data_IF_309614304436
#
_entry.id   IF_309614304436
#
_cell.length_a   1.000
_cell.length_b   1.000
_cell.length_c   1.000
_cell.angle_alpha   90.00
_cell.angle_beta   90.00
_cell.angle_gamma   90.00
#
_symmetry.space_group_name_H-M   'P 1'
#
loop_
_entity.id
_entity.type
_entity.pdbx_description
1 polymer ?
#
# COMPACT_ATOMS: atom_id res chain seq x y z
N UNK A 1 13.61 40.77 -9.17
CA UNK A 1 13.05 39.28 -10.03
C UNK A 1 14.95 38.39 -9.82
N UNK A 2 14.87 37.48 -9.57
CA UNK A 2 15.87 36.19 -9.57
C UNK A 2 16.18 35.53 -10.54
N UNK A 3 16.83 35.77 -11.36
CA UNK A 3 16.90 35.40 -12.90
C UNK A 3 17.16 33.69 -12.70
N UNK A 4 17.80 33.29 -11.70
CA UNK A 4 18.24 31.80 -10.92
C UNK A 4 17.52 30.90 -10.32
N UNK A 5 16.10 31.60 -10.26
CA UNK A 5 15.34 30.49 -9.30
C UNK A 5 14.73 29.78 -10.21
N UNK A 6 14.28 29.96 -11.59
CA UNK A 6 13.74 28.87 -13.06
C UNK A 6 14.36 28.15 -13.40
N UNK A 7 15.87 27.97 -12.97
CA UNK A 7 16.70 26.75 -13.40
C UNK A 7 17.39 25.88 -12.64
N UNK A 8 17.26 26.76 -11.59
CA UNK A 8 17.16 24.78 -10.43
C UNK A 8 15.91 24.16 -10.34
N UNK A 9 14.76 24.80 -10.46
CA UNK A 9 13.29 24.06 -11.00
C UNK A 9 13.63 23.20 -11.79
N UNK A 10 14.05 22.77 -12.73
CA UNK A 10 13.73 22.17 -14.27
C UNK A 10 15.29 21.35 -13.90
N UNK A 11 16.11 21.14 -13.38
CA UNK A 11 16.76 20.44 -13.02
C UNK A 11 16.52 19.30 -11.56
N UNK A 12 16.28 20.09 -11.35
CA UNK A 12 15.26 18.99 -10.30
C UNK A 12 14.04 18.10 -10.54
N UNK A 13 13.15 18.82 -11.35
CA UNK A 13 12.14 17.88 -12.06
C UNK A 13 12.70 17.11 -13.16
N UNK A 14 13.54 17.30 -14.08
CA UNK A 14 14.35 16.14 -14.79
C UNK A 14 15.19 15.06 -13.79
N UNK A 15 15.36 14.89 -12.72
CA UNK A 15 16.06 13.90 -11.91
C UNK A 15 14.76 13.47 -10.90
N UNK A 16 14.07 13.64 -10.58
CA UNK A 16 12.87 13.17 -10.34
C UNK A 16 11.78 12.41 -10.69
N UNK A 17 11.50 12.44 -11.72
CA UNK A 17 10.73 11.76 -12.84
C UNK A 17 10.86 10.34 -13.19
N UNK A 18 12.41 10.11 -13.65
CA UNK A 18 13.03 8.81 -13.34
C UNK A 18 12.49 7.82 -12.13
N UNK A 19 12.73 8.32 -10.92
CA UNK A 19 13.05 7.99 -9.75
C UNK A 19 11.40 7.41 -9.64
N UNK A 20 10.57 8.06 -10.11
CA UNK A 20 9.18 8.31 -9.38
C UNK A 20 8.80 7.10 -10.37
N UNK A 21 9.08 6.97 -11.70
CA UNK A 21 9.03 6.07 -12.60
C UNK A 21 9.40 4.24 -12.14
N UNK A 22 10.25 4.76 -11.73
CA UNK A 22 10.97 3.30 -11.20
C UNK A 22 10.23 2.58 -10.15
N UNK A 23 9.75 3.58 -9.10
CA UNK A 23 8.96 3.48 -8.16
C UNK A 23 7.52 2.64 -8.23
N UNK A 24 7.13 3.57 -9.73
CA UNK A 24 5.55 3.30 -9.77
C UNK A 24 6.06 1.70 -11.00
N UNK A 25 6.75 1.43 -11.54
CA UNK A 25 7.02 -0.35 -12.02
C UNK A 25 7.13 -0.96 -11.11
N UNK A 26 8.06 -1.06 -10.17
CA UNK A 26 8.38 -1.18 -8.83
C UNK A 26 7.32 -2.17 -8.20
N UNK A 27 5.98 -1.36 -8.26
CA UNK A 27 4.89 -1.44 -7.55
C UNK A 27 3.80 -2.23 -8.77
N UNK A 28 4.23 -1.91 -9.94
CA UNK A 28 3.51 -2.91 -10.45
C UNK A 28 4.10 -4.48 -10.74
N UNK A 29 5.34 -4.68 -10.64
CA UNK A 29 6.10 -5.32 -10.65
C UNK A 29 5.65 -6.70 -9.30
N UNK A 30 5.58 -6.16 -8.03
CA UNK A 30 4.92 -6.67 -6.85
C UNK A 30 3.21 -7.03 -6.85
N UNK A 31 2.78 -6.15 -7.75
CA UNK A 31 0.91 -6.29 -7.79
C UNK A 31 0.78 -7.54 -8.78
N UNK A 32 1.81 -7.27 -9.92
CA UNK A 32 1.56 -8.59 -10.51
C UNK A 32 1.82 -10.12 -10.26
N UNK A 33 2.91 -9.71 -9.27
CA UNK A 33 3.46 -11.12 -8.76
C UNK A 33 1.94 -11.83 -7.77
N UNK A 34 1.74 -11.14 -7.21
CA UNK A 34 0.61 -11.01 -6.16
C UNK A 34 -0.69 -11.64 -7.28
N UNK A 35 -1.02 -10.95 -7.81
CA UNK A 35 -2.10 -11.63 -8.78
C UNK A 35 -1.91 -12.96 -9.42
N UNK A 36 -1.19 -13.07 -10.25
CA UNK A 36 -0.80 -14.26 -10.94
C UNK A 36 -0.28 -15.44 -9.83
N UNK A 37 -0.11 -15.30 -8.87
CA UNK A 37 0.57 -16.20 -7.73
C UNK A 37 -0.98 -16.75 -7.72
N UNK A 38 -1.97 -15.56 -7.29
CA UNK A 38 -3.35 -16.03 -7.02
C UNK A 38 -4.28 -17.11 -8.21
N UNK A 39 -3.67 -16.58 -9.32
CA UNK A 39 -4.25 -17.54 -10.66
C UNK A 39 -3.78 -18.88 -11.11
N UNK A 40 -2.81 -18.91 -10.07
CA UNK A 40 -1.98 -20.28 -10.71
C UNK A 40 -2.15 -21.09 -8.82
N UNK A 41 -2.54 -20.82 -7.84
CA UNK A 41 -2.97 -21.57 -6.81
C UNK A 41 -3.16 -23.25 -7.37
N UNK A 42 -4.29 -23.41 -8.01
CA UNK A 42 -5.36 -24.50 -8.80
C UNK A 42 -4.24 -25.32 -9.67
N UNK A 43 -3.43 -24.87 -10.56
CA UNK A 43 -2.13 -25.64 -11.06
C UNK A 43 -1.10 -25.50 -9.91
N UNK A 44 -0.71 -25.65 -8.57
CA UNK A 44 -0.06 -25.77 -8.17
C UNK A 44 -0.40 -26.79 -6.93
N UNK A 45 -2.05 -26.51 -6.46
CA UNK A 45 -2.45 -27.53 -5.86
C UNK A 45 -2.43 -29.15 -6.53
N UNK A 46 -2.79 -28.95 -7.91
CA UNK A 46 -3.00 -30.18 -8.59
C UNK A 46 -1.74 -30.77 -9.13
N UNK A 47 -0.65 -30.24 -9.31
CA UNK A 47 0.99 -30.58 -9.64
C UNK A 47 1.80 -30.96 -9.00
N UNK A 48 1.45 -30.33 -7.15
CA UNK A 48 1.92 -30.92 -6.30
C UNK A 48 0.94 -31.80 -5.11
N UNK A 49 0.14 -32.13 -5.66
CA UNK A 49 -0.99 -32.32 -4.60
C UNK A 49 -1.11 -31.71 -3.02
N UNK A 50 -0.95 -30.77 -3.27
CA UNK A 50 -1.20 -29.37 -2.15
C UNK A 50 -2.68 -29.55 -1.68
N UNK A 51 -2.67 -29.34 -0.40
CA UNK A 51 -4.04 -29.21 0.37
C UNK A 51 -4.16 -27.76 0.43
N UNK A 52 -5.33 -27.51 1.23
CA UNK A 52 -5.89 -25.81 1.14
C UNK A 52 -5.11 -24.92 2.01
N UNK A 53 -4.80 -25.78 3.13
CA UNK A 53 -3.75 -25.97 4.45
C UNK A 53 -2.34 -24.94 4.02
N UNK A 54 -2.21 -25.91 2.98
CA UNK A 54 -0.35 -25.80 2.44
C UNK A 54 -0.50 -24.67 1.76
N UNK A 55 -1.30 -24.47 0.76
CA UNK A 55 -1.51 -22.94 0.32
C UNK A 55 -1.48 -21.95 0.76
N UNK A 56 -2.63 -22.21 1.79
CA UNK A 56 -2.47 -20.81 2.90
C UNK A 56 -1.51 -20.87 3.45
N UNK A 57 -0.12 -21.78 3.80
CA UNK A 57 0.99 -20.83 4.37
C UNK A 57 2.06 -20.45 3.05
N UNK A 58 1.54 -20.91 2.23
CA UNK A 58 2.40 -20.51 1.17
C UNK A 58 2.00 -18.86 1.05
N UNK A 59 0.58 -18.42 1.19
CA UNK A 59 0.25 -17.07 0.88
C UNK A 59 0.49 -16.36 2.28
N UNK A 60 0.36 -16.71 3.42
CA UNK A 60 0.67 -16.09 5.00
C UNK A 60 2.50 -15.98 4.98
N UNK A 61 2.76 -17.04 4.81
CA UNK A 61 4.43 -16.76 4.23
C UNK A 61 4.96 -15.46 3.51
N UNK A 62 4.51 -14.84 2.67
CA UNK A 62 4.35 -13.79 1.73
C UNK A 62 4.21 -12.64 2.24
N UNK A 63 3.00 -12.65 3.31
CA UNK A 63 2.40 -11.63 4.24
C UNK A 63 3.64 -11.25 5.19
N UNK A 64 3.99 -12.98 5.52
CA UNK A 64 5.22 -12.27 7.09
C UNK A 64 6.22 -11.61 6.46
N UNK A 65 6.39 -12.75 5.48
CA UNK A 65 7.88 -11.60 4.49
C UNK A 65 7.90 -10.26 4.70
N UNK A 66 7.14 -9.80 4.19
CA UNK A 66 6.21 -8.34 3.70
C UNK A 66 6.37 -7.56 4.88
N UNK A 67 5.84 -8.03 6.16
CA UNK A 67 5.49 -7.26 7.28
C UNK A 67 6.88 -7.70 8.12
N UNK A 68 7.65 -8.44 8.10
CA UNK A 68 8.30 -8.29 9.15
C UNK A 68 10.09 -7.51 8.49
N UNK A 69 10.01 -7.21 6.64
CA UNK A 69 11.17 -6.37 5.84
C UNK A 69 10.69 -5.00 5.91
N UNK A 70 9.22 -4.46 5.54
CA UNK A 70 9.13 -3.50 5.71
C UNK A 70 8.96 -2.96 7.10
N UNK A 71 8.72 -3.33 8.13
CA UNK A 71 9.60 -3.01 9.32
C UNK A 71 10.60 -2.57 9.56
N UNK A 72 11.73 -4.03 9.09
CA UNK A 72 13.08 -3.61 9.69
C UNK A 72 14.13 -2.93 8.41
N UNK A 73 13.19 -2.56 6.99
CA UNK A 73 13.49 -1.78 6.16
C UNK A 73 13.50 -0.47 6.20
N UNK A 74 12.28 0.11 7.17
CA UNK A 74 12.07 1.18 7.50
C UNK A 74 13.25 1.69 8.38
N UNK A 75 13.97 0.96 9.32
CA UNK A 75 14.85 1.51 9.90
C UNK A 75 16.10 1.34 9.46
N UNK A 76 16.59 0.22 8.12
CA UNK A 76 17.52 -0.25 7.70
C UNK A 76 18.28 0.99 6.78
N UNK A 77 16.72 1.54 6.10
CA UNK A 77 16.71 2.56 5.08
C UNK A 77 17.76 3.76 5.35
N UNK A 78 17.48 4.17 6.26
CA UNK A 78 18.32 5.46 7.31
C UNK A 78 20.01 5.40 7.39
N UNK A 79 20.17 3.56 7.64
CA UNK A 79 21.30 2.97 8.25
C UNK A 79 22.05 3.12 7.03
N UNK A 80 21.59 1.72 6.18
CA UNK A 80 22.62 1.45 5.03
C UNK A 80 22.09 2.21 3.50
N UNK A 81 21.32 2.83 3.88
CA UNK A 81 20.79 3.76 2.73
C UNK A 81 19.75 2.96 1.54
N UNK A 82 19.18 3.67 0.79
CA UNK A 82 18.18 3.17 -0.36
C UNK A 82 18.78 2.64 -1.23
N UNK A 83 19.70 3.14 -1.89
CA UNK A 83 20.12 1.90 -2.71
C UNK A 83 20.77 0.79 -2.43
N UNK A 84 21.12 0.35 -0.95
CA UNK A 84 21.43 -1.14 -0.73
C UNK A 84 19.91 -2.03 -0.69
N UNK A 85 18.75 -1.24 -0.22
CA UNK A 85 17.86 -1.67 0.38
C UNK A 85 17.25 -2.34 -0.85
N UNK A 86 16.98 -1.40 -1.86
CA UNK A 86 15.96 -1.55 -3.01
C UNK A 86 17.06 -2.78 -4.52
N UNK A 87 18.51 -2.53 -4.12
CA UNK A 87 19.09 -3.85 -4.67
C UNK A 87 18.44 -4.63 -4.25
N UNK A 88 18.69 -5.41 -2.58
CA UNK A 88 18.37 -6.78 -1.87
C UNK A 88 16.88 -6.98 -2.77
N UNK A 89 15.98 -6.16 -2.28
CA UNK A 89 14.47 -6.33 -3.04
C UNK A 89 14.75 -6.74 -4.17
N UNK A 90 15.54 -5.79 -5.30
CA UNK A 90 15.53 -6.51 -6.67
C UNK A 90 16.20 -7.83 -6.70
N UNK A 91 16.97 -8.24 -6.40
CA UNK A 91 17.40 -9.49 -5.99
C UNK A 91 16.85 -10.87 -5.61
N UNK A 92 15.82 -9.97 -4.33
CA UNK A 92 15.41 -11.08 -3.65
C UNK A 92 14.05 -11.02 -4.56
N UNK A 93 13.72 -10.38 -5.63
CA UNK A 93 12.57 -10.64 -6.32
C UNK A 93 12.77 -11.44 -7.64
N UNK A 94 13.94 -11.46 -7.98
CA UNK A 94 14.48 -12.31 -8.87
C UNK A 94 14.69 -13.99 -8.86
N UNK A 95 15.59 -13.88 -7.68
CA UNK A 95 15.86 -15.23 -7.30
C UNK A 95 14.60 -16.10 -6.34
N UNK A 96 13.54 -15.32 -6.03
CA UNK A 96 12.08 -15.98 -5.08
C UNK A 96 11.69 -16.29 -6.75
N UNK A 97 11.51 -15.15 -7.48
CA UNK A 97 10.79 -15.58 -8.84
C UNK A 97 11.57 -16.88 -9.39
N UNK A 98 12.50 -17.26 -9.63
CA UNK A 98 12.94 -17.90 -10.48
C UNK A 98 12.85 -19.38 -8.95
N UNK A 99 13.15 -18.87 -8.20
CA UNK A 99 12.52 -20.76 -7.15
C UNK A 99 11.61 -20.90 -7.49
N UNK A 100 10.91 -20.20 -7.25
CA UNK A 100 9.03 -20.38 -8.19
C UNK A 100 8.69 -20.95 -9.05
N UNK A 101 9.64 -20.36 -10.43
CA UNK A 101 9.05 -21.00 -11.49
C UNK A 101 9.67 -22.13 -11.72
N UNK A 102 11.07 -22.36 -10.98
CA UNK A 102 11.74 -23.92 -11.31
C UNK A 102 11.22 -25.10 -10.03
N UNK A 103 10.30 -24.59 -9.28
CA UNK A 103 9.89 -25.36 -8.31
C UNK A 103 9.33 -26.65 -8.32
N UNK A 104 10.34 -27.44 -7.87
CA UNK A 104 9.97 -28.68 -7.96
C UNK A 104 8.90 -29.47 -6.83
N UNK A 105 8.53 -28.99 -5.90
CA UNK A 105 7.53 -29.26 -5.09
C UNK A 105 7.51 -27.93 -4.30
N UNK A 106 6.48 -28.18 -2.88
CA UNK A 106 5.63 -27.15 -1.56
C UNK A 106 7.15 -26.47 -1.20
N UNK A 107 8.45 -27.05 -0.59
CA UNK A 107 9.35 -26.19 0.13
C UNK A 107 10.27 -25.26 -0.91
N UNK A 108 10.08 -25.70 -1.92
CA UNK A 108 10.68 -24.84 -2.73
C UNK A 108 10.16 -23.85 -3.04
N UNK A 109 8.90 -23.94 -3.54
CA UNK A 109 7.82 -22.36 -4.28
C UNK A 109 7.41 -21.93 -2.68
N UNK A 110 7.10 -22.36 -1.35
CA UNK A 110 7.09 -21.49 -0.40
C UNK A 110 8.04 -21.02 -0.27
N UNK A 111 9.28 -21.34 -0.30
CA UNK A 111 10.09 -20.51 0.07
C UNK A 111 10.48 -19.27 -0.88
N UNK A 112 10.28 -19.57 -1.81
CA UNK A 112 10.73 -18.22 -3.09
C UNK A 112 9.72 -17.47 -2.83
N UNK A 113 8.32 -17.80 -2.72
CA UNK A 113 7.62 -17.05 -2.50
C UNK A 113 7.21 -16.04 -0.81
N UNK A 114 8.13 -16.74 0.04
CA UNK A 114 8.64 -16.13 1.63
C UNK A 114 9.59 -15.10 0.83
N UNK A 115 10.74 -15.01 0.22
CA UNK A 115 11.93 -14.52 -0.51
C UNK A 115 11.49 -13.48 -1.54
N UNK A 116 10.23 -13.29 -1.96
CA UNK A 116 9.26 -12.30 -3.00
C UNK A 116 8.45 -11.61 -1.99
N UNK A 117 7.54 -11.83 -0.67
CA UNK A 117 7.59 -11.06 0.36
C UNK A 117 8.67 -10.79 1.31
N UNK A 118 9.98 -11.29 1.39
CA UNK A 118 10.95 -9.94 1.72
C UNK A 118 11.28 -8.87 0.84
N UNK A 119 11.43 -9.46 -0.41
CA UNK A 119 11.78 -8.24 -1.50
C UNK A 119 10.54 -7.02 -1.59
N UNK A 120 9.16 -7.47 -1.32
CA UNK A 120 8.15 -6.26 -1.33
C UNK A 120 8.18 -5.42 -0.07
N UNK A 121 8.77 -6.08 1.05
CA UNK A 121 8.63 -5.14 2.12
C UNK A 121 9.75 -4.32 2.33
N UNK A 122 11.04 -4.88 1.64
CA UNK A 122 12.52 -4.22 1.44
C UNK A 122 12.09 -2.99 0.16
N UNK A 123 11.11 -3.05 -1.10
CA UNK A 123 11.00 -2.49 -1.84
C UNK A 123 9.95 -1.09 -1.43
N UNK A 124 8.87 -1.70 -0.72
CA UNK A 124 7.98 -0.18 0.36
C UNK A 124 8.68 0.25 1.77
N UNK A 125 9.84 -0.18 1.69
CA UNK A 125 10.76 0.39 2.79
C UNK A 125 11.58 1.80 2.64
N UNK A 126 11.68 1.32 1.12
CA UNK A 126 12.53 2.46 0.12
C UNK A 126 11.48 3.66 -0.42
N UNK A 127 10.14 2.85 -1.33
CA UNK A 127 9.82 3.92 -2.59
C UNK A 127 8.96 5.04 -1.78
N UNK A 128 8.18 4.63 -0.65
CA UNK A 128 7.63 5.26 0.35
C UNK A 128 8.56 6.88 0.66
N UNK A 129 9.42 6.43 1.32
CA UNK A 129 10.41 7.86 2.12
C UNK A 129 10.84 8.04 0.60
N UNK A 130 11.69 7.00 0.00
CA UNK A 130 12.00 8.17 -1.35
C UNK A 130 10.92 9.27 -2.42
N UNK A 131 10.08 8.66 -2.41
CA UNK A 131 8.73 9.75 -3.26
C UNK A 131 8.64 10.91 -2.38
N UNK A 132 8.29 10.70 -1.17
CA UNK A 132 8.14 11.97 -0.05
C UNK A 132 9.08 12.63 0.30
N UNK A 133 10.83 12.27 0.05
CA UNK A 133 11.72 13.09 0.08
C UNK A 133 12.07 13.68 -1.08
N UNK A 134 11.77 13.10 -2.95
CA UNK A 134 12.03 13.98 -3.93
C UNK A 134 10.78 14.94 -4.19
N UNK A 135 8.92 14.35 -3.39
CA UNK A 135 8.51 15.72 -3.54
C UNK A 135 8.17 15.92 -2.31
N UNK A 136 8.86 17.13 -1.85
CA UNK A 136 8.54 17.22 -0.20
C UNK A 136 7.70 18.19 -0.01
N UNK A 137 7.22 18.98 -0.88
CA UNK A 137 5.76 20.06 -0.54
C UNK A 137 4.49 19.25 -1.47
N UNK A 138 4.50 18.01 -1.78
CA UNK A 138 3.25 17.39 -2.74
C UNK A 138 3.34 15.51 -1.97
N UNK A 139 3.97 15.13 -0.69
CA UNK A 139 3.96 13.93 -0.55
C UNK A 139 2.42 13.30 -0.53
N UNK A 140 1.74 13.71 0.19
CA UNK A 140 0.39 12.73 0.30
C UNK A 140 -0.16 12.65 -1.45
N UNK A 141 -0.24 13.66 -2.15
CA UNK A 141 -0.81 13.46 -3.85
C UNK A 141 0.21 12.49 -4.33
N UNK A 142 1.27 12.53 -4.05
CA UNK A 142 2.67 11.66 -5.10
C UNK A 142 2.62 10.58 -4.44
N UNK A 143 2.38 10.06 -3.12
CA UNK A 143 2.11 8.67 -2.66
C UNK A 143 1.07 8.59 -3.30
N UNK A 144 -0.33 8.94 -2.64
CA UNK A 144 -1.47 8.38 -3.71
C UNK A 144 -1.09 8.35 -4.99
N UNK A 145 -0.60 8.75 -5.81
CA UNK A 145 -0.28 8.84 -7.47
C UNK A 145 0.51 7.06 -7.52
N UNK A 146 1.66 7.39 -6.86
CA UNK A 146 2.52 6.02 -6.49
C UNK A 146 1.18 4.54 -6.64
N UNK A 147 0.85 4.67 -5.44
CA UNK A 147 -0.32 3.61 -4.91
C UNK A 147 -1.23 3.16 -5.81
N UNK A 148 -1.30 4.17 -6.98
CA UNK A 148 -2.80 3.85 -7.65
C UNK A 148 -1.66 2.49 -8.93
N UNK A 149 -0.52 2.42 -9.04
CA UNK A 149 0.22 1.34 -9.33
C UNK A 149 0.10 -0.29 -9.15
N UNK A 150 0.12 0.11 -7.90
CA UNK A 150 -0.53 -1.48 -7.30
C UNK A 150 -1.71 -1.76 -7.89
N UNK A 151 -3.08 -1.43 -7.54
CA UNK A 151 -3.75 -2.06 -8.19
C UNK A 151 -3.92 -2.52 -9.57
N UNK A 152 -3.44 -1.53 -10.42
CA UNK A 152 -3.20 -1.22 -11.77
C UNK A 152 -2.14 -2.51 -12.58
N UNK A 153 -1.21 -2.46 -11.44
CA UNK A 153 -0.21 -3.85 -11.67
C UNK A 153 -0.77 -5.25 -11.55
N UNK A 154 -1.86 -5.10 -10.41
CA UNK A 154 -2.84 -6.33 -9.99
C UNK A 154 -3.74 -6.83 -11.07
N UNK A 155 -4.64 -5.99 -11.98
CA UNK A 155 -5.35 -6.10 -13.14
C UNK A 155 -4.33 -6.09 -14.30
N UNK A 156 -3.23 -5.29 -14.50
CA UNK A 156 -2.59 -5.71 -15.75
C UNK A 156 -1.94 -7.63 -15.34
N UNK A 157 -1.60 -8.07 -14.35
CA UNK A 157 -1.40 -9.55 -14.29
C UNK A 157 -2.43 -10.21 -14.26
N UNK A 158 -3.35 -10.15 -13.95
CA UNK A 158 -4.38 -10.83 -13.81
C UNK A 158 -5.06 -11.16 -15.37
N UNK A 159 -5.51 -9.79 -16.21
CA UNK A 159 -5.68 -9.88 -17.81
C UNK A 159 -4.35 -10.64 -18.38
N UNK A 160 -3.41 -10.60 -18.10
CA UNK A 160 -1.92 -11.48 -18.32
C UNK A 160 -2.05 -12.98 -18.00
N UNK A 161 -2.16 -13.12 -16.95
CA UNK A 161 -2.71 -14.76 -16.39
C UNK A 161 -3.60 -15.24 -17.31
N UNK A 162 -4.73 -14.18 -17.47
CA UNK A 162 -6.19 -14.95 -18.46
C UNK A 162 -5.43 -15.42 -19.24
N UNK A 163 -5.23 -14.42 -20.30
CA UNK A 163 -4.71 -14.41 -21.69
C UNK A 163 -3.61 -16.15 -21.39
N UNK A 164 -2.95 -15.63 -21.21
CA UNK A 164 -1.90 -17.14 -21.10
C UNK A 164 -2.42 -18.27 -20.55
N UNK A 165 -3.50 -18.70 -19.69
CA UNK A 165 -4.61 -19.51 -19.03
C UNK A 165 -5.06 -20.16 -20.50
N UNK A 166 -5.74 -19.01 -21.59
CA UNK A 166 -6.64 -19.22 -22.60
C UNK A 166 -5.82 -19.44 -23.99
N UNK A 167 -4.12 -19.09 -23.84
CA UNK A 167 -3.14 -19.60 -24.27
C UNK A 167 -2.88 -21.06 -24.14
N UNK A 168 -3.35 -21.62 -23.16
CA UNK A 168 -3.23 -23.08 -23.02
C UNK A 168 -1.32 -23.11 -22.06
N UNK A 169 -0.74 -22.10 -21.79
CA UNK A 169 0.47 -21.92 -21.33
C UNK A 169 0.26 -22.51 -19.76
N UNK A 170 1.95 -23.07 -19.62
CA UNK A 170 1.72 -23.66 -18.23
C UNK A 170 2.25 -22.54 -17.47
N UNK A 171 1.37 -22.72 -15.88
CA UNK A 171 1.55 -21.66 -15.43
C UNK A 171 3.52 -20.93 -14.73
N UNK A 172 4.18 -21.84 -15.30
CA UNK A 172 5.56 -20.97 -14.81
C UNK A 172 5.69 -20.61 -15.93
N UNK A 173 5.48 -20.16 -17.12
CA UNK A 173 5.22 -18.72 -17.83
C UNK A 173 4.27 -17.66 -17.44
N UNK A 174 2.96 -17.87 -16.66
CA UNK A 174 2.84 -16.92 -15.69
C UNK A 174 3.48 -16.06 -14.86
N UNK A 175 4.16 -17.08 -13.94
CA UNK A 175 5.37 -16.19 -13.24
C UNK A 175 6.41 -15.75 -13.55
N UNK A 176 6.86 -16.16 -15.03
CA UNK A 176 7.97 -15.92 -15.91
C UNK A 176 7.63 -14.34 -16.65
N UNK A 177 6.33 -14.15 -17.01
CA UNK A 177 5.96 -12.59 -17.53
C UNK A 177 6.21 -11.83 -16.62
N UNK A 178 6.15 -12.21 -15.13
CA UNK A 178 6.52 -10.58 -13.77
C UNK A 178 7.96 -10.67 -13.66
N UNK A 179 9.12 -11.23 -14.89
CA UNK A 179 10.11 -11.07 -14.03
C UNK A 179 10.30 -9.53 -15.16
N UNK A 180 9.47 -9.40 -16.02
CA UNK A 180 9.74 -8.41 -17.14
C UNK A 180 9.54 -6.54 -16.04
N UNK A 181 9.07 -6.91 -15.35
CA UNK A 181 8.73 -5.07 -15.09
C UNK A 181 9.65 -5.21 -13.34
N UNK A 182 9.91 -6.40 -13.03
CA UNK A 182 10.91 -6.72 -11.98
C UNK A 182 12.54 -6.07 -12.50
N UNK A 183 13.07 -6.77 -13.92
CA UNK A 183 14.32 -6.24 -14.29
C UNK A 183 13.97 -5.04 -14.64
N UNK A 184 13.22 -4.57 -15.35
CA UNK A 184 13.14 -2.91 -15.59
C UNK A 184 12.83 -2.35 -14.74
N UNK A 185 12.06 -2.16 -13.17
CA UNK A 185 12.77 -1.39 -12.40
C UNK A 185 14.21 -1.58 -11.54
N UNK A 186 14.60 -2.98 -11.86
CA UNK A 186 15.89 -3.14 -11.33
C UNK A 186 17.12 -2.53 -11.96
N UNK A 187 16.70 -1.93 -13.33
CA UNK A 187 18.19 -2.19 -14.28
C UNK A 187 17.63 -0.57 -13.93
N UNK A 188 16.75 0.38 -13.90
CA UNK A 188 16.62 1.76 -13.71
C UNK A 188 17.03 2.38 -12.34
N UNK A 189 16.94 1.35 -11.29
CA UNK A 189 17.58 2.00 -10.07
C UNK A 189 18.84 1.28 -9.60
N UNK A 190 19.28 0.69 -10.38
CA UNK A 190 20.61 0.44 -10.21
C UNK A 190 21.53 1.57 -10.79
N UNK A 191 20.82 2.46 -11.91
CA UNK A 191 21.44 3.93 -12.84
C UNK A 191 20.80 4.90 -12.26
N UNK A 192 20.17 5.23 -11.20
CA UNK A 192 19.82 5.96 -10.48
C UNK A 192 20.52 5.76 -8.91
N UNK A 193 20.63 7.46 -9.26
CA UNK A 193 21.42 7.94 -7.62
C UNK A 193 20.53 8.22 -6.82
N UNK A 194 20.19 7.44 -5.93
CA UNK A 194 18.78 7.56 -5.00
C UNK A 194 19.22 8.83 -4.25
N UNK A 195 19.03 9.62 -3.37
CA UNK A 195 18.98 10.06 -2.25
C UNK A 195 19.03 9.91 -0.45
N UNK A 196 20.09 10.62 0.14
CA UNK A 196 19.55 10.44 1.52
C UNK A 196 17.92 10.67 1.86
N UNK A 197 17.61 9.83 3.13
CA UNK A 197 15.77 10.50 3.28
C UNK A 197 16.21 11.57 4.13
N UNK A 198 14.49 12.22 3.98
CA UNK A 198 14.90 13.81 3.93
C UNK A 198 14.95 13.67 5.82
N UNK A 199 15.13 12.64 6.83
CA UNK A 199 15.47 13.08 7.96
C UNK A 199 16.99 13.02 8.05
N UNK A 200 17.97 11.73 7.31
CA UNK A 200 19.03 11.93 7.45
C UNK A 200 20.07 13.17 6.82
N UNK A 201 19.08 14.05 5.75
CA UNK A 201 19.75 15.29 5.08
C UNK A 201 19.53 16.30 6.35
N UNK A 202 18.25 16.29 6.84
CA UNK A 202 18.40 17.33 8.53
C UNK A 202 19.01 16.67 9.31
N UNK A 203 19.67 16.26 9.79
CA UNK A 203 20.86 15.65 10.48
C UNK A 203 20.33 15.34 12.50
N UNK A 204 18.90 14.83 11.73
CA UNK A 204 17.77 14.06 12.91
C UNK A 204 18.44 12.80 13.57
N UNK A 205 19.13 12.97 14.91
CA UNK A 205 19.49 11.56 15.23
C UNK A 205 18.44 10.68 15.44
N UNK A 206 18.80 9.25 14.95
CA UNK A 206 17.69 7.77 15.77
C UNK A 206 17.29 7.68 16.68
N UNK A 207 17.68 8.36 17.67
CA UNK A 207 17.05 8.71 19.52
C UNK A 207 15.58 9.43 18.83
N UNK A 208 16.09 10.52 18.13
CA UNK A 208 14.56 11.33 17.91
C UNK A 208 14.04 11.02 17.06
N UNK A 209 14.25 9.84 16.00
CA UNK A 209 13.70 9.28 15.70
C UNK A 209 12.57 8.36 15.97
N UNK A 210 12.80 7.42 16.97
CA UNK A 210 12.36 6.57 17.55
C UNK A 210 11.10 7.39 19.16
N UNK A 211 11.74 8.13 19.28
CA UNK A 211 10.91 8.80 19.97
C UNK A 211 9.55 9.67 19.87
N UNK A 212 9.42 9.92 18.46
CA UNK A 212 8.65 10.37 17.84
C UNK A 212 7.25 9.45 17.61
N UNK A 213 7.54 8.40 17.26
CA UNK A 213 6.96 6.66 17.74
C UNK A 213 5.81 6.39 18.85
N UNK A 214 6.31 7.32 19.92
CA UNK A 214 6.12 7.54 21.17
C UNK A 214 5.02 8.53 21.81
N UNK A 215 5.01 9.46 20.44
CA UNK A 215 4.00 10.83 20.64
C UNK A 215 2.68 10.48 20.50
N UNK A 216 1.87 10.72 21.67
CA UNK A 216 0.71 10.54 21.85
C UNK A 216 -0.32 10.27 20.60
N UNK A 217 -0.33 11.43 19.83
CA UNK A 217 -0.93 12.03 18.26
C UNK A 217 -0.55 10.46 17.09
N UNK A 218 1.00 10.47 17.48
CA UNK A 218 1.41 8.97 16.30
C UNK A 218 0.71 7.85 16.95
N UNK A 219 0.50 7.59 18.27
CA UNK A 219 0.13 6.26 18.71
C UNK A 219 -1.59 6.60 17.91
N UNK A 220 -2.31 7.57 18.30
CA UNK A 220 -3.27 7.44 17.90
C UNK A 220 -3.46 7.51 16.21
N UNK A 221 -2.61 7.78 15.38
CA UNK A 221 -2.27 7.93 14.19
C UNK A 221 -2.14 6.71 13.79
N UNK A 222 -1.06 5.66 14.51
CA UNK A 222 -1.06 4.24 14.42
C UNK A 222 -2.27 3.47 14.48
N UNK A 223 -2.95 3.54 15.14
CA UNK A 223 -4.31 2.80 15.51
C UNK A 223 -5.15 3.16 14.68
N UNK A 224 -5.46 4.36 13.94
CA UNK A 224 -5.98 4.31 12.54
C UNK A 224 -5.48 4.04 11.70
N UNK A 225 -4.30 3.52 11.09
CA UNK A 225 -3.91 2.82 10.39
C UNK A 225 -4.19 1.38 10.65
N UNK A 226 -4.44 0.30 11.18
CA UNK A 226 -4.99 -0.62 11.96
C UNK A 226 -6.38 -0.35 11.06
N UNK A 227 -7.19 0.49 11.98
CA UNK A 227 -8.72 0.39 11.29
C UNK A 227 -8.96 0.58 10.07
N UNK A 228 -8.15 1.90 9.38
CA UNK A 228 -8.20 2.00 7.94
C UNK A 228 -7.62 0.37 7.20
N UNK A 229 -6.94 -0.06 7.57
CA UNK A 229 -6.10 -1.26 6.49
C UNK A 229 -7.08 -2.87 6.89
N UNK A 230 -8.11 -2.66 8.16
CA UNK A 230 -8.94 -3.67 8.27
C UNK A 230 -10.18 -3.46 7.60
N UNK A 231 -10.40 -1.90 7.15
CA UNK A 231 -11.64 -1.45 6.58
C UNK A 231 -11.48 -1.53 5.48
N UNK A 232 -10.53 -1.03 4.66
CA UNK A 232 -9.81 -1.94 3.06
C UNK A 232 -9.69 -3.61 2.67
N UNK A 233 -8.83 -4.14 3.38
CA UNK A 233 -8.29 -5.14 2.80
C UNK A 233 -9.15 -6.33 3.55
N UNK A 234 -10.32 -6.29 5.05
CA UNK A 234 -11.26 -7.19 5.40
C UNK A 234 -12.03 -7.53 4.38
N UNK A 235 -12.60 -6.79 4.44
CA UNK A 235 -14.36 -6.59 2.97
C UNK A 235 -13.61 -7.04 1.98
N UNK A 236 -12.47 -6.62 1.20
CA UNK A 236 -11.81 -6.92 -0.33
C UNK A 236 -12.04 -8.46 -0.52
N UNK A 237 -11.21 -8.83 0.55
CA UNK A 237 -10.93 -10.83 0.33
C UNK A 237 -12.41 -11.42 0.46
N UNK A 238 -13.26 -10.75 1.23
CA UNK A 238 -13.94 -11.77 1.35
C UNK A 238 -15.44 -11.12 0.05
N UNK A 239 -15.50 -9.83 -0.35
CA UNK A 239 -16.67 -9.40 -0.45
C UNK A 239 -17.13 -10.46 -2.21
N UNK A 240 -16.27 -11.08 -2.50
CA UNK A 240 -16.89 -12.05 -3.47
C UNK A 240 -17.62 -13.04 -3.27
N UNK A 241 -17.41 -13.63 -2.12
CA UNK A 241 -17.57 -14.26 -1.99
C UNK A 241 -19.30 -14.09 -1.10
N UNK A 242 -19.16 -13.40 -0.36
CA UNK A 242 -20.57 -13.01 0.19
C UNK A 242 -21.25 -12.47 -0.63
N UNK A 243 -21.06 -11.68 -2.03
CA UNK A 243 -21.98 -11.16 -3.14
C UNK A 243 -22.51 -12.45 -4.23
N UNK A 244 -21.97 -13.06 -4.29
CA UNK A 244 -22.30 -14.54 -4.46
C UNK A 244 -23.67 -15.11 -3.75
N UNK A 245 -23.59 -14.93 -2.76
CA UNK A 245 -24.49 -15.44 -1.87
C UNK A 245 -25.84 -14.45 -1.87
N UNK A 246 -25.43 -13.32 -2.38
CA UNK A 246 -26.90 -12.38 -1.47
C UNK A 246 -27.05 -11.49 -3.35
N UNK A 247 -26.19 -11.06 -3.61
CA UNK A 247 -26.65 -10.21 -5.10
C UNK A 247 -26.51 -10.44 -6.53
N UNK A 248 -25.55 -11.36 -6.80
CA UNK A 248 -24.76 -11.75 -8.08
C UNK A 248 -23.64 -13.13 -8.26
N UNK A 249 -24.17 -14.01 -9.28
CA UNK A 249 -23.36 -15.07 -9.29
C UNK A 249 -21.85 -15.00 -9.41
N UNK A 250 -21.46 -13.64 -10.47
CA UNK A 250 -20.32 -12.92 -10.79
C UNK A 250 -19.55 -12.26 -9.37
N UNK A 251 -19.23 -12.13 -8.09
CA UNK A 251 -18.57 -11.87 -7.24
C UNK A 251 -17.40 -11.02 -7.49
N UNK A 252 -16.60 -12.02 -7.85
CA UNK A 252 -15.40 -11.75 -8.61
C UNK A 252 -15.15 -10.36 -9.47
N UNK A 253 -16.56 -10.02 -10.31
CA UNK A 253 -16.20 -9.10 -11.26
C UNK A 253 -16.46 -7.49 -10.39
N UNK A 254 -17.39 -7.61 -9.54
CA UNK A 254 -17.46 -6.51 -8.22
C UNK A 254 -16.08 -6.27 -7.84
N UNK A 255 -15.11 -7.16 -7.65
CA UNK A 255 -13.94 -6.83 -6.90
C UNK A 255 -13.01 -6.51 -7.64
N UNK A 256 -13.17 -6.66 -9.16
CA UNK A 256 -12.66 -6.60 -10.28
C UNK A 256 -12.67 -4.45 -10.40
N UNK A 257 -14.30 -4.62 -10.42
CA UNK A 257 -14.92 -3.07 -10.11
C UNK A 257 -14.28 -2.30 -9.26
N UNK A 258 -14.36 -2.53 -7.60
CA UNK A 258 -13.48 -2.35 -7.02
C UNK A 258 -12.02 -1.70 -6.70
N UNK A 259 -11.19 -2.69 -7.52
CA UNK A 259 -10.17 -2.63 -7.79
C UNK A 259 -9.37 -1.66 -8.92
N UNK A 260 -10.58 -1.22 -9.85
CA UNK A 260 -10.35 -0.58 -11.28
C UNK A 260 -10.59 0.97 -10.50
N UNK A 261 -11.74 0.95 -9.75
CA UNK A 261 -11.98 2.13 -9.19
C UNK A 261 -11.08 2.48 -8.29
N UNK A 262 -10.59 2.06 -7.48
CA UNK A 262 -9.22 2.19 -6.59
C UNK A 262 -8.09 2.87 -7.53
N UNK A 263 -7.77 1.87 -8.19
CA UNK A 263 -6.97 2.55 -9.06
C UNK A 263 -7.00 4.18 -9.78
N UNK A 264 -7.86 4.14 -10.39
CA UNK A 264 -8.55 5.57 -11.05
C UNK A 264 -8.63 6.65 -10.19
N UNK A 265 -9.51 6.54 -9.13
CA UNK A 265 -9.55 7.12 -7.88
C UNK A 265 -7.96 7.73 -7.59
N UNK A 266 -6.89 7.18 -7.07
CA UNK A 266 -5.62 7.23 -6.80
C UNK A 266 -5.10 8.11 -7.73
N UNK A 267 -5.12 7.97 -9.41
CA UNK A 267 -4.84 8.73 -10.29
C UNK A 267 -4.82 10.33 -9.92
N UNK A 268 -6.57 10.70 -9.63
CA UNK A 268 -6.56 11.69 -9.43
C UNK A 268 -6.90 11.82 -8.38
N UNK A 269 -5.94 11.56 -7.33
CA UNK A 269 -5.73 12.22 -5.52
C UNK A 269 -5.52 13.51 -5.65
N UNK A 270 -4.67 14.33 -6.35
CA UNK A 270 -4.07 15.81 -6.53
C UNK A 270 -4.93 16.46 -6.07
N UNK A 271 -6.06 16.64 -6.76
CA UNK A 271 -7.25 17.98 -7.03
C UNK A 271 -8.12 17.77 -6.14
N UNK A 272 -8.63 16.56 -5.16
CA UNK A 272 -9.30 16.30 -4.11
C UNK A 272 -8.41 16.25 -2.53
N UNK A 273 -7.12 16.33 -2.75
CA UNK A 273 -6.05 16.50 -1.70
C UNK A 273 -6.19 18.10 -1.58
N UNK A 274 -6.38 18.82 -2.44
CA UNK A 274 -5.84 20.24 -2.54
C UNK A 274 -7.50 20.67 -1.90
N UNK A 275 -8.17 20.27 -2.83
CA UNK A 275 -9.48 20.67 -1.81
C UNK A 275 -9.59 20.48 -0.63
N UNK A 276 -9.75 19.18 -0.40
CA UNK A 276 -10.26 18.78 1.25
C UNK A 276 -9.36 19.07 2.30
N UNK A 277 -7.69 19.29 1.97
CA UNK A 277 -6.86 18.56 2.71
C UNK A 277 -6.60 17.18 3.07
N UNK A 278 -5.82 16.50 3.35
CA UNK A 278 -5.29 14.90 3.44
C UNK A 278 -6.36 14.62 4.78
N UNK A 279 -6.26 15.53 5.50
CA UNK A 279 -7.54 15.09 7.00
C UNK A 279 -8.57 14.60 6.25
N UNK A 280 -9.16 16.28 5.72
CA UNK A 280 -10.44 15.90 5.31
C UNK A 280 -11.02 14.66 4.41
N UNK A 281 -9.94 14.92 3.28
CA UNK A 281 -9.77 13.49 2.55
C UNK A 281 -9.87 12.46 3.39
N UNK A 282 -9.07 11.91 4.34
CA UNK A 282 -9.39 10.52 5.02
C UNK A 282 -11.24 10.66 5.97
N UNK A 283 -11.30 11.67 6.49
CA UNK A 283 -12.66 11.81 7.04
C UNK A 283 -13.71 11.37 6.08
N UNK A 284 -14.19 11.99 4.67
CA UNK A 284 -14.95 11.63 3.64
C UNK A 284 -14.65 10.28 3.00
N UNK A 285 -13.58 10.01 3.12
CA UNK A 285 -13.15 8.35 3.15
C UNK A 285 -14.09 7.38 4.08
N UNK A 286 -13.69 7.91 5.37
CA UNK A 286 -14.27 6.68 6.25
C UNK A 286 -15.58 6.83 6.16
N UNK A 287 -16.14 8.31 5.87
CA UNK A 287 -17.83 8.30 5.50
C UNK A 287 -18.36 7.30 4.26
N UNK A 288 -17.39 7.80 3.64
CA UNK A 288 -17.98 6.79 1.64
C UNK A 288 -18.07 5.18 2.07
N UNK A 289 -16.67 4.71 2.94
CA UNK A 289 -16.62 3.30 3.13
C UNK A 289 -17.64 2.96 4.19
N UNK A 290 -17.84 3.63 5.40
CA UNK A 290 -18.98 3.07 6.08
C UNK A 290 -20.52 2.97 5.50
N UNK A 291 -20.51 3.74 4.44
CA UNK A 291 -22.15 3.92 3.55
C UNK A 291 -22.05 3.06 2.69
N UNK A 292 -20.84 2.51 1.92
CA UNK A 292 -20.76 1.65 0.77
C UNK A 292 -20.65 0.39 1.44
N UNK A 293 -20.32 -0.15 2.37
CA UNK A 293 -20.78 -1.43 3.43
C UNK A 293 -21.59 -1.61 3.92
N UNK A 294 -22.43 -0.87 4.82
CA UNK A 294 -23.61 -0.72 4.82
C UNK A 294 -24.74 -1.19 3.83
N UNK A 295 -24.83 -0.11 2.60
CA UNK A 295 -25.17 -0.18 0.99
C UNK A 295 -24.48 -1.69 0.45
N UNK A 296 -23.73 -2.07 0.61
CA UNK A 296 -23.55 -4.05 0.13
C UNK A 296 -23.97 -5.09 1.19
N UNK A 297 -24.41 -4.33 2.44
CA UNK A 297 -25.13 -5.69 3.54
C UNK A 297 -26.32 -5.40 3.24
N UNK A 298 -27.06 -4.46 2.12
CA UNK A 298 -28.51 -4.72 2.05
C UNK A 298 -28.70 -4.71 0.52
N UNK A 299 -27.20 -4.63 -0.35
CA UNK A 299 -27.57 -5.59 -1.97
C UNK A 299 -28.13 -6.95 -2.23
N UNK A 300 -29.44 -6.82 -2.64
CA UNK A 300 -29.72 -8.38 -2.99
C UNK A 300 -30.07 -7.76 -4.58
N UNK A 301 -29.38 -7.66 -5.59
CA UNK A 301 -28.87 -7.45 -7.15
C UNK A 301 -27.72 -6.83 -7.76
N UNK A 302 -27.43 -7.25 -8.25
CA UNK A 302 -26.01 -7.19 -9.28
C UNK A 302 -26.30 -5.75 -9.23
N UNK A 303 -27.06 -5.02 -10.12
CA UNK A 303 -27.10 -3.25 -10.03
C UNK A 303 -26.68 -2.33 -8.94
N UNK A 304 -27.57 -2.92 -7.68
CA UNK A 304 -27.04 -2.65 -6.09
C UNK A 304 -25.99 -2.98 -6.13
N UNK A 305 -25.39 -4.11 -6.06
CA UNK A 305 -24.02 -4.25 -5.59
C UNK A 305 -23.18 -3.48 -6.20
N UNK A 306 -23.20 -3.34 -7.38
CA UNK A 306 -22.14 -2.43 -8.04
C UNK A 306 -22.22 -1.14 -7.83
N UNK A 307 -23.43 -0.42 -7.42
CA UNK A 307 -23.37 1.05 -6.98
C UNK A 307 -23.04 1.16 -5.41
N UNK A 308 -23.45 0.05 -4.66
CA UNK A 308 -22.58 -0.06 -3.18
C UNK A 308 -20.78 -0.13 -3.10
N UNK A 309 -20.64 -1.29 -3.86
CA UNK A 309 -19.10 -1.52 -4.25
C UNK A 309 -18.67 0.13 -4.65
N UNK A 310 -19.04 0.47 -5.65
CA UNK A 310 -18.64 2.18 -6.33
C UNK A 310 -18.60 2.67 -4.99
N UNK A 311 -19.22 3.03 -3.87
CA UNK A 311 -19.52 4.25 -2.62
C UNK A 311 -18.25 3.57 -2.06
N UNK A 312 -17.86 2.37 -1.61
CA UNK A 312 -16.89 1.57 -1.10
C UNK A 312 -15.84 1.66 -1.76
N UNK A 313 -15.66 1.37 -2.60
CA UNK A 313 -14.31 1.36 -3.53
C UNK A 313 -13.47 3.09 -3.08
N UNK A 314 -14.93 4.25 -3.44
CA UNK A 314 -14.24 5.52 -3.42
C UNK A 314 -14.23 6.19 -2.05
N UNK A 315 -14.33 5.28 -0.98
CA UNK A 315 -14.36 5.29 0.04
C UNK A 315 -12.97 5.20 0.86
N UNK A 316 -12.57 3.70 0.33
CA UNK A 316 -11.41 3.28 0.68
C UNK A 316 -10.26 3.45 0.21
N UNK A 317 -10.47 3.80 -0.99
CA UNK A 317 -9.30 4.18 -2.44
C UNK A 317 -8.05 4.93 -1.76
N UNK A 318 -8.36 6.21 -0.71
CA UNK A 318 -7.34 6.77 -0.27
C UNK A 318 -7.09 6.78 0.83
N UNK A 319 -7.32 5.48 1.57
CA UNK A 319 -7.00 5.34 3.20
C UNK A 319 -5.09 4.95 3.04
N UNK A 320 -4.90 4.30 2.79
CA UNK A 320 -3.60 3.63 2.74
C UNK A 320 -2.54 4.39 2.44
N UNK A 321 -2.63 5.38 0.76
CA UNK A 321 -1.49 6.35 0.55
C UNK A 321 -1.70 7.36 1.16
N UNK A 322 -2.96 7.46 1.68
CA UNK A 322 -3.08 9.30 2.39
C UNK A 322 -2.94 9.07 4.43
N UNK A 323 -2.50 7.78 4.75
CA UNK A 323 -2.19 7.32 6.00
C UNK A 323 -0.93 8.03 6.03
N UNK A 324 -0.48 7.28 4.68
CA UNK A 324 1.51 7.25 4.78
C UNK A 324 1.74 8.87 4.15
N UNK A 325 0.78 9.28 3.63
CA UNK A 325 1.39 10.90 3.59
C UNK A 325 0.91 11.80 4.30
N UNK A 326 0.40 11.72 5.22
CA UNK A 326 0.12 12.32 6.33
C UNK A 326 1.48 11.98 7.14
N UNK A 327 1.40 10.70 8.00
CA UNK A 327 2.82 10.01 8.56
C UNK A 327 4.08 11.25 7.81
N UNK A 328 4.47 11.45 6.34
CA UNK A 328 5.58 11.55 6.35
C UNK A 328 5.10 13.29 5.98
N UNK A 329 3.89 14.05 6.59
CA UNK A 329 4.01 15.26 6.42
C UNK A 329 3.72 16.08 8.10
N UNK A 330 3.65 15.22 8.81
CA UNK A 330 3.14 15.24 10.19
C UNK A 330 3.90 14.95 11.11
N UNK A 331 4.86 13.67 10.78
CA UNK A 331 6.01 13.03 11.57
C UNK A 331 7.77 12.64 10.45
N UNK A 332 7.63 13.85 10.39
CA UNK A 332 8.39 13.80 9.35
C UNK A 332 10.46 13.67 10.03
N UNK A 333 9.93 13.71 11.52
CA UNK A 333 11.21 13.49 12.26
C UNK A 333 11.41 11.90 12.15
N UNK A 334 10.32 11.20 12.27
CA UNK A 334 10.41 9.74 12.26
C UNK A 334 10.80 8.98 10.77
N UNK A 335 10.93 9.77 9.62
CA UNK A 335 11.49 9.43 8.61
C UNK A 335 10.82 7.81 7.90
N UNK A 336 12.01 7.22 7.39
CA UNK A 336 11.62 5.58 6.60
C UNK A 336 10.87 4.90 7.61
N UNK A 337 11.14 5.10 9.02
CA UNK A 337 11.29 4.01 10.27
C UNK A 337 9.61 4.39 10.35
N UNK A 338 9.05 5.41 10.32
CA UNK A 338 7.61 5.63 10.60
C UNK A 338 6.94 5.31 9.51
N UNK A 339 7.17 5.11 8.20
CA UNK A 339 6.38 4.80 7.04
C UNK A 339 6.61 3.25 7.42
N UNK A 340 7.52 2.86 8.00
CA UNK A 340 7.67 1.27 7.57
C UNK A 340 7.08 0.78 9.12
N UNK A 341 6.84 1.30 9.85
CA UNK A 341 5.95 0.79 11.13
C UNK A 341 4.48 0.88 10.77
N UNK A 342 4.11 1.90 9.83
CA UNK A 342 2.67 2.20 9.15
C UNK A 342 2.48 0.90 8.18
N UNK A 343 3.16 0.92 7.58
CA UNK A 343 2.88 -0.16 6.34
C UNK A 343 3.14 -1.44 7.27
N UNK A 344 3.78 -1.96 8.08
CA UNK A 344 3.61 -3.19 9.16
C UNK A 344 2.62 -2.91 9.67
N UNK A 345 2.35 -2.25 9.69
CA UNK A 345 0.92 -1.78 11.29
C UNK A 345 -0.59 -1.89 9.93
N UNK A 346 0.10 -1.49 9.02
CA UNK A 346 -1.65 -2.29 8.22
C UNK A 346 -1.69 -3.44 7.28
N UNK A 347 -0.70 -3.89 7.28
CA UNK A 347 -0.23 -5.25 6.86
C UNK A 347 -1.19 -6.56 7.94
N UNK A 348 -0.69 -6.14 8.81
CA UNK A 348 -0.66 -7.34 9.91
C UNK A 348 -1.90 -6.76 10.57
N UNK A 349 -2.85 -5.78 10.88
CA UNK A 349 -4.61 -5.62 10.44
C UNK A 349 -4.96 -6.45 9.56
N UNK A 350 -4.74 -6.04 8.41
CA UNK A 350 -5.29 -6.84 6.99
C UNK A 350 -5.45 -8.64 7.02
N UNK A 351 -4.16 -8.91 7.66
CA UNK A 351 -3.91 -10.46 8.27
C UNK A 351 -4.90 -10.78 9.58
N UNK A 352 -4.77 -9.82 10.41
CA UNK A 352 -6.23 -9.95 11.68
C UNK A 352 -7.34 -9.79 11.50
N UNK A 353 -7.48 -9.36 10.13
CA UNK A 353 -8.85 -9.14 9.87
C UNK A 353 -9.84 -9.78 8.62
N UNK A 354 -8.80 -10.99 8.34
CA UNK A 354 -9.45 -12.34 8.17
C UNK A 354 -10.19 -13.39 8.27
N UNK A 355 -9.43 -13.73 9.66
CA UNK A 355 -10.06 -14.62 10.48
C UNK A 355 -10.99 -14.00 11.33
N UNK A 356 -11.21 -12.89 11.78
CA UNK A 356 -12.41 -11.90 12.61
C UNK A 356 -13.46 -12.06 11.10
N UNK A 357 -13.30 -11.49 9.97
CA UNK A 357 -14.41 -11.39 9.26
C UNK A 357 -14.82 -12.90 8.67
N UNK A 358 -14.46 -13.90 8.59
CA UNK A 358 -14.75 -15.47 8.45
C UNK A 358 -15.56 -16.21 9.60
N UNK A 359 -15.11 -14.86 11.05
CA UNK A 359 -15.71 -15.86 12.49
C UNK A 359 -17.46 -14.82 11.72
N UNK A 360 -17.38 -13.29 11.13
CA UNK A 360 -18.71 -12.68 11.78
C UNK A 360 -19.46 -13.50 10.48
N UNK A 361 -18.71 -14.19 9.42
CA UNK A 361 -19.52 -14.56 8.20
C UNK A 361 -20.58 -16.15 8.30
N UNK A 362 -19.59 -16.68 9.32
CA UNK A 362 -19.98 -18.33 10.00
C UNK A 362 -20.74 -17.97 10.96
N UNK A 363 -20.61 -17.42 12.01
CA UNK A 363 -21.55 -17.27 12.82
C UNK A 363 -23.07 -16.11 12.67
N UNK A 364 -22.70 -15.12 12.04
CA UNK A 364 -24.13 -14.27 11.92
C UNK A 364 -24.45 -14.06 10.03
N UNK A 365 -23.99 -14.78 9.27
CA UNK A 365 -23.97 -14.24 7.85
C UNK A 365 -23.63 -13.46 7.17
N UNK A 366 -23.29 -13.44 5.94
CA UNK A 366 -22.88 -12.74 4.99
C UNK A 366 -22.99 -11.14 4.90
N UNK A 367 -24.26 -10.64 5.40
CA UNK A 367 -25.17 -9.28 4.87
C UNK A 367 -24.35 -9.16 6.55
N UNK A 368 -24.21 -9.34 7.60
CA UNK A 368 -24.24 -9.08 8.86
C UNK A 368 -22.68 -8.82 9.40
N UNK A 369 -22.10 -9.37 8.54
CA UNK A 369 -20.47 -9.54 8.65
C UNK A 369 -19.86 -8.21 8.10
N UNK A 370 -20.59 -7.82 7.26
CA UNK A 370 -20.57 -6.41 6.91
C UNK A 370 -21.17 -5.01 7.10
N UNK A 371 -21.95 -5.33 8.17
CA UNK A 371 -22.52 -4.47 9.00
C UNK A 371 -21.32 -4.24 10.22
N UNK A 372 -21.11 -5.46 10.88
CA UNK A 372 -19.98 -5.61 11.82
C UNK A 372 -18.51 -4.85 11.38
N UNK A 373 -18.24 -4.79 10.36
CA UNK A 373 -16.90 -4.65 9.84
C UNK A 373 -17.69 -2.72 9.46
N UNK A 374 -18.59 -2.42 8.87
CA UNK A 374 -18.84 -1.37 9.43
C UNK A 374 -18.72 0.24 10.17
N UNK A 375 -18.32 -0.85 11.77
CA UNK A 375 -18.48 0.08 12.96
C UNK A 375 -16.92 0.22 12.97
N UNK A 376 -15.92 0.26 11.70
CA UNK A 376 -14.64 0.55 12.20
C UNK A 376 -14.19 1.96 11.36
N UNK A 377 -15.06 2.09 10.31
CA UNK A 377 -15.06 3.64 9.64
C UNK A 377 -15.69 4.39 9.90
N UNK A 378 -16.92 3.75 10.96
CA UNK A 378 -17.60 4.65 11.96
C UNK A 378 -16.58 5.50 12.82
N UNK A 379 -16.30 4.69 13.31
CA UNK A 379 -15.14 4.82 13.97
C UNK A 379 -14.13 6.33 13.79
N UNK A 380 -13.69 5.86 12.42
CA UNK A 380 -12.31 6.55 11.98
C UNK A 380 -13.37 7.96 11.41
N UNK A 381 -14.88 8.02 11.20
CA UNK A 381 -15.41 9.19 10.92
C UNK A 381 -15.11 10.28 11.70
N UNK A 382 -15.41 10.13 13.53
CA UNK A 382 -15.15 10.63 14.61
C UNK A 382 -14.04 11.35 14.76
N UNK A 383 -12.51 10.08 13.88
CA UNK A 383 -11.24 10.48 14.66
C UNK A 383 -11.02 11.35 13.46
N UNK A 384 -11.52 10.90 12.19
CA UNK A 384 -10.55 12.14 11.15
C UNK A 384 -11.55 13.39 11.14
N UNK A 385 -12.97 13.28 11.11
CA UNK A 385 -13.64 13.88 11.73
C UNK A 385 -13.61 15.47 12.62
N UNK A 386 -13.32 15.24 13.94
CA UNK A 386 -12.20 15.92 14.91
C UNK A 386 -11.17 16.20 14.51
N UNK A 387 -10.06 15.62 14.00
CA UNK A 387 -9.01 16.42 13.94
C UNK A 387 -9.31 17.07 12.44
N UNK A 388 -10.22 17.14 11.58
CA UNK A 388 -10.26 17.89 10.75
C UNK A 388 -10.78 19.28 11.02
N UNK A 389 -11.64 18.84 11.80
CA UNK A 389 -12.30 20.10 12.69
C UNK A 389 -11.25 21.31 13.54
N UNK A 390 -10.37 19.96 14.37
CA UNK A 390 -9.37 20.98 14.72
C UNK A 390 -8.47 21.73 13.67
N UNK A 391 -7.72 20.86 12.55
CA UNK A 391 -7.21 21.77 11.47
C UNK A 391 -7.62 23.22 11.37
N UNK A 392 -8.74 22.85 10.57
CA UNK A 392 -9.68 24.47 10.95
C UNK A 392 -9.42 25.27 11.59
N UNK A 393 -10.05 25.01 12.67
CA UNK A 393 -9.99 25.93 13.70
C UNK A 393 -8.26 26.58 14.26
N UNK A 394 -7.32 25.94 13.56
CA UNK A 394 -5.72 25.89 13.88
C UNK A 394 -5.40 26.67 12.43
N UNK A 395 -6.17 27.08 11.61
CA UNK A 395 -6.28 28.03 10.57
C UNK A 395 -5.51 27.01 9.19
N UNK A 396 -6.40 25.68 9.26
CA UNK A 396 -5.96 24.69 8.41
C UNK A 396 -4.77 23.76 8.45
N UNK A 397 -4.86 22.57 7.41
CA UNK A 397 -4.48 21.70 8.12
C UNK A 397 -2.20 22.28 7.52
N UNK A 398 -1.58 21.80 8.20
CA UNK A 398 -0.14 22.39 8.53
C UNK A 398 0.50 20.78 7.86
N UNK A 399 1.56 20.84 7.09
CA UNK A 399 2.70 20.12 6.88
C UNK A 399 3.96 20.72 7.59
N UNK A 400 4.46 19.88 9.00
CA UNK A 400 6.34 19.78 9.31
C UNK A 400 7.09 19.99 8.58
N UNK A 401 8.10 20.87 8.23
CA UNK A 401 8.75 21.31 7.68
C UNK A 401 10.37 20.81 8.71
N UNK A 402 11.18 19.98 8.26
CA UNK A 402 12.28 19.46 8.70
C UNK A 402 13.53 20.81 8.28
N UNK A 403 13.69 21.51 8.94
CA UNK A 403 14.87 22.55 8.31
C UNK A 403 14.57 23.72 9.24
N UNK A 404 13.20 24.14 10.21
CA UNK A 404 12.68 25.67 10.62
C UNK A 404 13.20 25.92 11.80
N UNK A 405 14.69 25.02 12.30
CA UNK A 405 15.21 25.61 13.64
C UNK A 405 16.23 26.74 13.29
N UNK A 406 15.49 27.96 14.11
CA UNK A 406 16.17 28.96 13.91
C UNK A 406 17.20 29.20 14.54
N UNK A 407 18.99 29.50 14.02
CA UNK A 407 19.94 29.09 14.40
C UNK A 407 20.21 29.94 15.92
N UNK A 408 20.62 28.62 16.54
CA UNK A 408 21.26 29.22 18.18
C UNK A 408 21.22 30.56 18.05
N UNK A 409 20.84 31.54 19.33
CA UNK A 409 21.25 32.70 19.69
C UNK A 409 22.81 32.42 19.63
N UNK A 410 23.20 33.01 18.73
CA UNK A 410 24.56 33.37 18.83
C UNK A 410 24.93 34.30 20.45
N UNK A 411 25.82 33.69 21.27
CA UNK A 411 25.66 34.42 22.52
C UNK A 411 26.84 35.24 22.04
N UNK A 412 26.20 36.64 22.75
CA UNK A 412 27.34 37.56 22.98
C UNK A 412 28.01 37.45 24.05
N UNK A 413 29.68 37.72 22.83
CA UNK A 413 31.05 37.95 23.81
C UNK A 413 30.96 39.08 24.76
#
# INVERSE_FOLDING_TARGET
MNPHAGIRDNAGATRNGPMFAASCIAFVATAMIFAIRSDILGDLSTQFHLTKAQLGWVILGAFWGFTITVFVGGQLCDLVGMRALVGLAFLGHVAGLLMTIFANGYTMFAAGTLLIGFADGFLEAVVNPLVSTIYPDRKTEKLNALHAWWPGGAVMGSVLAYALTKADQPWQVKQAVALVPVLVYGFMFLRLRLPRTERVQSGISTRRMYQEALKPFFILWFACMWLTAATELGPNQWIAEILKHTATKSGILVLAWITLTMAVGRLFAGPVVRKLSPIGLLAASAAASGAGLLALSYAHSAPTAYAASFVFAVGVCYFWPTMLGVTSERFPVGGAFLLGLMGAAGNASAGLAQPLMGFFYDTYGPARALRYVAVLPGLLVLVFGGLFMRDLAKGGYKVVKLGGQEPPPQGRA
#
